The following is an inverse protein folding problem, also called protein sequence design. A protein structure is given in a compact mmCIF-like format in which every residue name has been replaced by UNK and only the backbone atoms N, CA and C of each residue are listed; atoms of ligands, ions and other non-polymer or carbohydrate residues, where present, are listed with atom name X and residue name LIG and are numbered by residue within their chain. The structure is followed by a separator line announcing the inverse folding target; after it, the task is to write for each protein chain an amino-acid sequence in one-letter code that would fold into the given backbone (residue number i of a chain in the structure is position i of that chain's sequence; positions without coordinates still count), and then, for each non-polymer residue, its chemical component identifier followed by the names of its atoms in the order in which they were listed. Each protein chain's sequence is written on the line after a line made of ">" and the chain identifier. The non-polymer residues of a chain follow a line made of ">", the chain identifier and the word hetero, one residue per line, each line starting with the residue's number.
data_IF_913880078317
#
_entry.id   IF_913880078317
#
_cell.length_a   1.000
_cell.length_b   1.000
_cell.length_c   1.000
_cell.angle_alpha   90.00
_cell.angle_beta   90.00
_cell.angle_gamma   90.00
#
_symmetry.space_group_name_H-M   'P 1'
#
loop_
_entity.id
_entity.type
_entity.pdbx_description
1 polymer ?
#
# COMPACT_ATOMS: atom_id res chain seq x y z
N UNK A 1 -5.14 8.24 1.97
CA UNK A 1 -4.57 7.24 1.38
C UNK A 1 -5.71 6.71 0.39
N UNK A 2 -6.91 6.95 1.06
CA UNK A 2 -8.40 6.45 0.16
C UNK A 2 -8.21 6.65 -1.06
N UNK A 3 -7.45 7.13 -1.50
CA UNK A 3 -7.06 7.31 -3.39
C UNK A 3 -6.46 6.36 -3.89
N UNK A 4 -5.88 5.61 -3.49
CA UNK A 4 -4.65 4.80 -3.45
C UNK A 4 -5.66 3.06 -3.62
N UNK A 5 -5.13 2.30 -4.08
CA UNK A 5 -5.68 0.81 -4.18
C UNK A 5 -4.41 0.31 -3.78
N UNK A 6 -3.05 0.95 -3.10
CA UNK A 6 -2.28 0.29 -2.72
C UNK A 6 -2.76 -0.36 -0.88
N UNK A 7 -2.04 -1.29 -0.83
CA UNK A 7 -2.66 -1.78 0.67
C UNK A 7 -1.74 -1.05 1.66
N UNK A 8 -0.14 -0.24 1.41
CA UNK A 8 0.95 0.51 1.78
C UNK A 8 1.89 0.59 0.94
N UNK A 9 3.03 0.91 1.61
CA UNK A 9 4.25 1.41 0.90
C UNK A 9 5.30 1.60 1.85
N UNK A 10 6.46 2.25 1.33
CA UNK A 10 8.09 2.17 1.69
C UNK A 10 9.11 1.98 1.55
N UNK A 11 8.73 0.54 0.98
CA UNK A 11 10.08 -0.18 0.65
C UNK A 11 10.26 0.10 -0.77
N UNK A 12 11.55 -0.59 -0.95
CA UNK A 12 12.28 0.12 -2.19
C UNK A 12 11.72 -0.38 -3.39
N UNK A 13 12.71 -0.28 -4.84
CA UNK A 13 11.97 -0.15 -5.74
C UNK A 13 11.75 -2.22 -5.93
N UNK A 14 11.26 -2.74 -6.52
CA UNK A 14 11.65 -4.13 -7.05
C UNK A 14 12.61 -4.33 -7.76
N UNK A 15 13.60 -3.23 -8.72
CA UNK A 15 14.02 -3.76 -8.83
C UNK A 15 15.80 -3.76 -8.40
N UNK A 16 15.68 -3.33 -6.61
CA UNK A 16 16.53 -3.19 -6.00
C UNK A 16 16.51 -4.76 -5.44
N UNK A 17 15.26 -5.44 -5.30
CA UNK A 17 15.18 -6.96 -5.01
C UNK A 17 15.48 -7.82 -5.86
N UNK A 18 15.20 -7.65 -7.20
CA UNK A 18 15.77 -8.00 -8.62
C UNK A 18 17.33 -8.35 -8.37
N UNK A 19 18.01 -7.47 -8.32
CA UNK A 19 19.47 -7.04 -8.00
C UNK A 19 19.90 -7.86 -6.86
N UNK A 20 19.51 -7.92 -5.88
CA UNK A 20 19.57 -8.49 -4.63
C UNK A 20 19.29 -10.03 -4.31
N UNK A 21 18.21 -10.87 -4.93
CA UNK A 21 17.87 -11.70 -4.95
C UNK A 21 18.53 -12.84 -6.10
N UNK A 22 18.85 -12.06 -7.49
CA UNK A 22 18.79 -12.83 -8.62
C UNK A 22 19.85 -11.88 -9.60
N UNK A 23 20.48 -11.38 -8.44
CA UNK A 23 21.77 -10.69 -9.17
C UNK A 23 21.51 -9.84 -10.78
N UNK A 24 20.00 -9.19 -11.15
CA UNK A 24 19.60 -8.77 -12.19
C UNK A 24 19.25 -7.40 -12.00
N UNK A 25 19.11 -6.19 -12.82
CA UNK A 25 18.11 -5.01 -12.40
C UNK A 25 16.61 -5.14 -13.51
N UNK A 26 16.49 -6.29 -14.55
CA UNK A 26 15.59 -6.54 -15.16
C UNK A 26 14.40 -7.27 -14.85
N UNK A 27 13.90 -6.55 -13.79
CA UNK A 27 12.56 -7.53 -13.09
C UNK A 27 11.40 -7.95 -14.04
N UNK A 28 11.97 -7.04 -15.37
CA UNK A 28 10.61 -7.64 -16.52
C UNK A 28 10.47 -9.03 -16.99
N UNK A 29 12.28 -9.19 -17.38
CA UNK A 29 12.62 -10.78 -17.83
C UNK A 29 12.35 -11.87 -16.64
N UNK A 30 12.16 -11.74 -15.22
CA UNK A 30 12.12 -12.79 -14.17
C UNK A 30 10.64 -13.40 -14.36
N UNK A 31 10.77 -14.69 -13.97
CA UNK A 31 9.74 -15.66 -14.19
C UNK A 31 8.59 -15.06 -13.18
N UNK A 32 7.22 -15.71 -13.38
CA UNK A 32 6.49 -15.22 -12.13
C UNK A 32 6.40 -15.56 -11.12
N UNK A 33 7.17 -16.80 -10.87
CA UNK A 33 7.45 -17.21 -9.71
C UNK A 33 8.17 -16.20 -8.74
N UNK A 34 9.40 -15.72 -9.61
CA UNK A 34 10.49 -14.85 -8.99
C UNK A 34 10.15 -13.35 -8.57
N UNK A 35 9.27 -12.93 -9.56
CA UNK A 35 8.75 -11.67 -9.60
C UNK A 35 7.09 -11.73 -8.18
N UNK A 36 6.78 -13.08 -7.52
CA UNK A 36 6.25 -13.11 -6.76
C UNK A 36 7.16 -13.32 -5.32
N UNK A 37 7.87 -13.55 -5.36
CA UNK A 37 8.82 -13.65 -4.21
C UNK A 37 9.15 -12.56 -3.98
N UNK A 38 10.13 -11.45 -5.04
CA UNK A 38 10.06 -10.26 -4.89
C UNK A 38 9.05 -9.66 -4.29
N UNK A 39 7.86 -9.47 -5.08
CA UNK A 39 6.60 -8.86 -4.15
C UNK A 39 6.19 -8.81 -2.98
N UNK A 40 6.62 -10.51 -2.56
CA UNK A 40 6.22 -10.94 -1.14
C UNK A 40 7.38 -10.14 -0.07
N UNK A 41 8.97 -9.95 -0.43
CA UNK A 41 9.49 -9.85 0.41
C UNK A 41 9.20 -7.81 0.48
N UNK A 42 9.24 -7.67 -0.89
CA UNK A 42 8.92 -5.81 -1.20
C UNK A 42 7.42 -5.45 -0.10
N UNK A 43 6.98 -6.42 -0.07
CA UNK A 43 5.65 -6.10 0.54
C UNK A 43 5.73 -6.22 2.81
N UNK A 44 6.90 -7.10 2.75
CA UNK A 44 7.35 -7.43 3.68
C UNK A 44 8.18 -6.15 4.46
N UNK A 45 9.10 -5.55 3.44
CA UNK A 45 9.61 -4.30 3.74
C UNK A 45 9.16 -2.72 3.79
N UNK A 46 7.80 -3.26 3.89
CA UNK A 46 6.83 -1.62 3.82
C UNK A 46 6.79 -1.39 5.22
N UNK A 47 6.81 0.33 5.35
CA UNK A 47 6.56 0.74 6.38
C UNK A 47 5.81 1.68 6.90
N UNK A 48 4.15 0.75 6.07
CA UNK A 48 3.38 1.54 6.38
C UNK A 48 2.35 0.53 6.29
N UNK A 49 1.10 0.45 6.30
CA UNK A 49 0.10 -0.23 5.97
C UNK A 49 -1.53 0.52 5.59
N UNK A 50 -2.22 0.61 4.68
CA UNK A 50 -3.50 1.40 4.53
C UNK A 50 -4.29 0.43 4.86
N UNK A 51 -5.03 0.66 5.98
CA UNK A 51 -6.82 0.31 6.64
C UNK A 51 -7.76 0.99 5.44
N UNK A 52 -7.86 0.81 4.03
CA UNK A 52 -8.70 1.18 3.60
C UNK A 52 -9.97 1.08 3.95
N UNK A 53 -10.49 0.06 5.09
CA UNK A 53 -11.87 0.05 5.69
C UNK A 53 -12.56 0.93 6.38
N UNK A 54 -11.11 1.27 7.17
CA UNK A 54 -11.02 2.25 8.11
C UNK A 54 -10.90 3.13 7.99
N UNK A 55 -10.47 4.31 6.48
CA UNK A 55 -9.74 5.23 5.92
C UNK A 55 -8.63 5.54 7.31
N UNK A 56 -7.79 4.97 7.38
CA UNK A 56 -6.67 4.78 8.34
C UNK A 56 -5.17 4.84 7.90
N UNK A 57 -3.99 5.32 8.10
CA UNK A 57 -2.73 4.32 8.00
C UNK A 57 -1.96 4.36 9.27
N UNK A 58 -0.99 2.79 9.21
CA UNK A 58 -0.25 2.95 10.34
C UNK A 58 1.16 2.47 9.98
N UNK A 59 1.81 2.90 10.68
CA UNK A 59 3.12 1.90 10.59
C UNK A 59 3.46 0.74 10.78
N UNK A 60 3.93 0.09 9.85
CA UNK A 60 3.77 -1.37 10.10
C UNK A 60 4.47 -1.57 11.65
N UNK A 61 5.31 -0.60 11.93
CA UNK A 61 5.81 -0.64 13.28
C UNK A 61 4.75 -0.33 14.59
N UNK A 62 3.80 -0.02 13.92
CA UNK A 62 3.18 0.52 14.71
C UNK A 62 2.89 0.45 16.48
N UNK A 63 3.00 1.03 17.70
CA UNK A 63 3.15 0.37 19.26
C UNK A 63 1.48 0.11 19.53
N UNK A 64 0.90 0.80 18.48
CA UNK A 64 -0.95 1.23 19.28
C UNK A 64 -1.09 1.80 20.74
N UNK A 65 -0.44 2.44 21.20
CA UNK A 65 0.28 2.87 22.57
C UNK A 65 0.69 4.68 22.28
N UNK A 66 0.31 5.10 22.94
CA UNK A 66 0.65 6.77 23.09
C UNK A 66 1.02 6.81 24.51
N UNK A 67 2.06 7.28 24.93
CA UNK A 67 2.53 8.43 26.35
C UNK A 67 2.04 9.23 26.49
N UNK A 68 1.20 9.51 26.58
CA UNK A 68 1.18 11.41 27.27
C UNK A 68 1.30 11.63 28.43
N UNK A 69 2.14 12.88 28.55
CA UNK A 69 2.13 13.55 30.25
C UNK A 69 1.31 14.73 30.41
N UNK A 70 -0.41 13.78 30.71
CA UNK A 70 -0.97 15.14 30.65
C UNK A 70 -2.99 14.71 30.13
N UNK A 71 -3.45 15.54 29.46
CA UNK A 71 -4.54 15.69 28.88
C UNK A 71 -4.44 15.91 27.34
N UNK A 72 -4.65 15.05 26.76
CA UNK A 72 -4.38 15.73 25.14
C UNK A 72 -5.32 15.91 24.37
N UNK A 73 -5.31 17.41 23.94
CA UNK A 73 -6.18 17.82 23.19
C UNK A 73 -6.42 17.71 21.50
N UNK A 74 -5.13 16.79 20.97
CA UNK A 74 -5.66 16.23 20.02
C UNK A 74 -5.02 14.83 19.57
N UNK A 75 -5.78 14.23 18.80
CA UNK A 75 -5.38 12.92 17.79
C UNK A 75 -3.52 12.21 18.42
N UNK A 76 -2.97 11.95 18.85
CA UNK A 76 -1.62 11.92 19.29
C UNK A 76 -1.19 10.13 18.24
N UNK A 77 0.22 10.46 17.58
CA UNK A 77 0.48 9.67 16.75
C UNK A 77 1.42 8.52 17.74
N UNK A 78 1.39 7.26 17.93
CA UNK A 78 2.81 6.79 18.55
C UNK A 78 3.69 7.04 17.47
N UNK A 79 5.36 7.03 18.49
CA UNK A 79 6.64 7.40 17.35
C UNK A 79 6.91 7.17 16.31
N UNK A 80 6.78 5.46 15.83
CA UNK A 80 6.36 4.98 14.68
C UNK A 80 5.63 5.28 13.73
N UNK A 81 3.99 5.70 14.06
CA UNK A 81 3.44 6.19 13.34
C UNK A 81 4.16 7.81 13.06
N UNK A 82 4.41 8.71 13.57
CA UNK A 82 4.84 10.17 13.73
C UNK A 82 5.99 9.87 12.78
N UNK A 83 6.81 8.93 12.64
CA UNK A 83 7.98 8.47 11.85
C UNK A 83 7.87 8.42 10.21
N UNK A 84 6.33 7.48 9.89
CA UNK A 84 5.87 7.92 9.03
C UNK A 84 4.78 8.57 8.17
N UNK A 85 4.70 9.32 9.14
CA UNK A 85 3.93 10.70 8.70
C UNK A 85 4.67 11.80 8.37
N UNK A 86 5.69 11.94 8.80
CA UNK A 86 7.23 12.67 8.41
C UNK A 86 7.49 12.49 7.62
N UNK A 87 8.18 11.03 7.06
CA UNK A 87 8.88 10.71 6.00
C UNK A 87 8.43 10.98 4.45
N UNK A 88 9.52 11.22 3.61
CA UNK A 88 9.64 11.67 2.66
C UNK A 88 9.09 10.54 1.40
N UNK A 89 9.37 9.87 1.94
CA UNK A 89 8.33 8.89 0.77
C UNK A 89 6.69 8.57 1.00
N UNK A 90 6.47 8.83 1.88
CA UNK A 90 5.12 9.12 2.65
C UNK A 90 4.86 9.94 2.17
N UNK A 91 5.21 11.04 2.48
CA UNK A 91 4.89 12.84 2.20
C UNK A 91 4.77 12.40 0.05
N UNK A 92 5.61 12.11 -0.87
CA UNK A 92 5.37 11.75 -1.70
C UNK A 92 4.30 11.18 -2.34
N UNK A 93 3.58 9.84 -1.50
CA UNK A 93 2.29 9.32 -2.30
C UNK A 93 1.39 10.33 -1.85
N UNK A 94 1.49 10.79 -0.91
CA UNK A 94 0.07 11.75 -0.52
C UNK A 94 -0.12 13.25 -1.41
N UNK A 95 1.21 13.09 -2.00
CA UNK A 95 0.77 14.51 -3.29
C UNK A 95 0.61 13.78 -4.51
N UNK A 96 0.70 12.13 -4.73
CA UNK A 96 -0.09 11.83 -5.71
C UNK A 96 -1.40 12.17 -6.03
N UNK A 97 -2.01 13.14 -7.49
CA UNK A 97 -3.08 13.17 -7.48
C UNK A 97 -3.77 12.43 -8.17
N UNK A 98 -5.08 12.24 -7.37
CA UNK A 98 -6.28 10.90 -7.93
C UNK A 98 -6.32 11.15 -10.05
N UNK A 99 -6.09 9.92 -10.08
CA UNK A 99 -6.82 9.86 -11.14
C UNK A 99 -8.08 9.85 -11.97
N UNK A 100 -8.47 10.45 -13.04
CA UNK A 100 -10.28 10.78 -13.02
C UNK A 100 -10.49 9.84 -13.25
N UNK A 101 -11.90 9.76 -13.41
CA UNK A 101 -12.60 8.39 -13.09
C UNK A 101 -12.36 7.89 -14.31
N UNK A 102 -12.35 8.13 -15.88
CA UNK A 102 -12.34 7.69 -17.05
C UNK A 102 -10.80 6.75 -16.99
N UNK A 103 -9.83 7.24 -16.22
CA UNK A 103 -8.58 6.60 -16.04
C UNK A 103 -8.33 5.43 -15.47
N UNK A 104 -9.18 5.37 -13.84
CA UNK A 104 -9.40 4.20 -13.46
C UNK A 104 -8.90 2.97 -14.09
N UNK A 105 -9.58 2.45 -15.14
CA UNK A 105 -9.70 1.17 -16.22
C UNK A 105 -8.02 1.13 -16.39
N UNK A 106 -6.79 2.53 -16.36
CA UNK A 106 -5.73 1.61 -16.41
C UNK A 106 -4.92 1.39 -15.21
N UNK A 107 -5.33 1.74 -14.01
CA UNK A 107 -4.88 1.36 -12.55
C UNK A 107 -3.96 -0.03 -12.67
N UNK A 108 -2.83 -0.03 -11.90
CA UNK A 108 -2.18 -1.45 -12.32
C UNK A 108 -3.10 -2.33 -11.37
N UNK A 109 -3.60 -3.59 -12.23
CA UNK A 109 -4.06 -4.86 -11.60
C UNK A 109 -3.43 -5.04 -10.23
N UNK A 110 -2.04 -5.09 -10.30
CA UNK A 110 -2.01 -5.73 -9.06
C UNK A 110 -1.80 -5.20 -7.79
N UNK A 111 -2.30 -4.04 -7.98
CA UNK A 111 -2.52 -3.19 -6.25
C UNK A 111 -4.31 -3.35 -6.44
N UNK A 112 -4.88 -3.68 -7.31
CA UNK A 112 -6.53 -4.58 -7.10
C UNK A 112 -6.47 -5.58 -6.39
N UNK A 113 -7.69 -5.23 -5.41
CA UNK A 113 -8.05 -6.22 -4.26
C UNK A 113 -9.12 -7.16 -5.37
N UNK A 114 -9.01 -7.65 -6.22
CA UNK A 114 -9.91 -8.56 -7.24
C UNK A 114 -11.09 -9.34 -6.49
N UNK A 115 -10.11 -10.37 -5.47
CA UNK A 115 -11.51 -10.76 -4.51
C UNK A 115 -12.14 -9.98 -3.95
N UNK A 116 -12.11 -8.87 -3.21
CA UNK A 116 -12.82 -7.54 -2.74
C UNK A 116 -14.23 -7.22 -3.53
N UNK A 117 -13.36 -6.84 -4.55
CA UNK A 117 -14.40 -6.26 -5.88
C UNK A 117 -15.18 -7.39 -6.50
N UNK A 118 -14.64 -8.26 -6.33
CA UNK A 118 -15.75 -9.83 -6.68
C UNK A 118 -17.02 -9.76 -6.06
N UNK A 119 -16.79 -9.86 -4.44
CA UNK A 119 -17.44 -10.18 -3.38
C UNK A 119 -18.17 -8.77 -3.54
N UNK A 120 -18.19 -7.69 -3.51
CA UNK A 120 -18.50 -6.37 -3.66
C UNK A 120 -19.85 -6.55 -4.45
N UNK A 121 -19.74 -6.69 -5.92
CA UNK A 121 -20.03 -7.00 -6.87
C UNK A 121 -21.29 -8.11 -6.81
N UNK A 122 -21.19 -9.33 -6.57
CA UNK A 122 -21.90 -10.25 -5.88
C UNK A 122 -22.56 -9.80 -4.81
N UNK A 123 -22.37 -8.82 -3.87
CA UNK A 123 -23.52 -8.03 -3.34
C UNK A 123 -24.17 -7.18 -3.75
N UNK A 124 -23.94 -6.91 -4.37
CA UNK A 124 -24.34 -5.48 -5.08
C UNK A 124 -25.29 -5.99 -6.32
N UNK A 125 -25.11 -6.86 -6.48
CA UNK A 125 -26.00 -7.27 -8.07
C UNK A 125 -25.17 -6.89 -9.39
N UNK A 126 -23.89 -6.93 -9.18
CA UNK A 126 -23.42 -6.18 -10.74
C UNK A 126 -22.31 -7.63 -10.78
N UNK A 127 -22.94 -8.99 -10.77
CA UNK A 127 -21.92 -9.70 -11.27
C UNK A 127 -21.43 -9.76 -12.74
N UNK A 128 -22.48 -9.61 -13.18
CA UNK A 128 -22.69 -9.30 -15.06
C UNK A 128 -21.93 -8.20 -15.21
N UNK A 129 -21.65 -7.52 -14.90
CA UNK A 129 -20.92 -5.98 -15.23
C UNK A 129 -18.66 -6.37 -15.15
N UNK A 130 -18.59 -7.77 -14.71
CA UNK A 130 -17.43 -8.01 -14.15
C UNK A 130 -16.79 -8.73 -15.68
N UNK A 131 -17.54 -9.64 -16.11
CA UNK A 131 -17.03 -10.32 -16.80
C UNK A 131 -16.27 -9.35 -18.84
#
# INVERSE_FOLDING_TARGET
>A
LDRSLALGGGARSVTFYARKNYKTSDYSSLSPARKERIKSEQRNDWKWRNDNLADRIFSTECMKEVRVDGVADAPLLCVACSGVASSKPFKNALSIRRPLNKNYKFSRHDLRQDNLMKINARCSGLEELMD
#
